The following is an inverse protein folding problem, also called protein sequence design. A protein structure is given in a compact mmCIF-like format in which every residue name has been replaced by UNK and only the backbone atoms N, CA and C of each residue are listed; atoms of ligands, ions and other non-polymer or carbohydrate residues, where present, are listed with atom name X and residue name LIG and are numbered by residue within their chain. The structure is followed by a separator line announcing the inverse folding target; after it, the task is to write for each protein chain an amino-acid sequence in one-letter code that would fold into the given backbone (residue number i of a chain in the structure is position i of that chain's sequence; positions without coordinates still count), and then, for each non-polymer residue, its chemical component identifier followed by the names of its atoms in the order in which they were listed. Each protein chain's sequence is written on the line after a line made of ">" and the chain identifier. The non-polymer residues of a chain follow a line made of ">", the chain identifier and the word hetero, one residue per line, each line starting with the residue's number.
data_IF_113307562440
#
_entry.id   IF_113307562440
#
_cell.length_a   1.000
_cell.length_b   1.000
_cell.length_c   1.000
_cell.angle_alpha   90.00
_cell.angle_beta   90.00
_cell.angle_gamma   90.00
#
_symmetry.space_group_name_H-M   'P 1'
#
loop_
_entity.id
_entity.type
_entity.pdbx_description
1 polymer ?
#
# COMPACT_ATOMS: atom_id res chain seq x y z
N UNK A 1 -9.89 5.29 -4.83
CA UNK A 1 -8.26 6.11 -5.82
C UNK A 1 -7.40 6.75 -5.72
N UNK A 2 -8.18 8.13 -5.38
CA UNK A 2 -7.90 9.54 -5.32
C UNK A 2 -7.00 9.57 -4.09
N UNK A 3 -7.44 8.92 -3.16
CA UNK A 3 -6.34 9.30 -2.03
C UNK A 3 -5.08 8.34 -1.70
N UNK A 4 -4.75 7.27 -2.51
CA UNK A 4 -4.07 6.31 -2.67
C UNK A 4 -2.98 7.17 -3.52
N UNK A 5 -3.41 7.34 -4.91
CA UNK A 5 -2.87 7.96 -5.72
C UNK A 5 -2.25 9.53 -5.13
N UNK A 6 -2.90 10.26 -4.56
CA UNK A 6 -2.17 11.91 -4.22
C UNK A 6 -1.66 11.21 -3.32
N UNK A 7 -1.26 10.39 -2.44
CA UNK A 7 -0.63 10.32 -0.99
C UNK A 7 0.93 9.45 -1.29
N UNK A 8 0.18 8.28 -1.72
CA UNK A 8 1.21 7.36 -1.94
C UNK A 8 2.16 7.03 -3.11
N UNK A 9 1.38 8.60 -4.63
CA UNK A 9 1.95 8.16 -5.39
C UNK A 9 1.72 6.67 -6.40
N UNK A 10 1.27 5.89 -5.60
CA UNK A 10 0.90 4.41 -6.48
C UNK A 10 -0.24 4.89 -7.79
N UNK A 11 -0.18 5.55 -9.00
CA UNK A 11 -1.07 5.93 -9.83
C UNK A 11 -1.10 4.43 -11.07
N UNK A 12 -0.15 3.40 -11.16
CA UNK A 12 -0.37 2.89 -11.76
C UNK A 12 -0.55 1.33 -11.44
N UNK A 13 -1.21 0.39 -12.32
CA UNK A 13 -1.50 -1.09 -12.13
C UNK A 13 -0.01 -1.83 -11.88
N UNK A 14 0.89 -1.36 -11.84
CA UNK A 14 1.78 -2.11 -11.86
C UNK A 14 2.35 -1.85 -11.00
N UNK A 15 2.20 -1.07 -9.91
CA UNK A 15 2.57 -0.39 -8.56
C UNK A 15 1.48 -0.26 -7.40
N UNK A 16 0.22 -0.74 -7.96
CA UNK A 16 -0.92 -0.71 -7.08
C UNK A 16 -1.29 -2.23 -6.25
N UNK A 17 -0.25 -2.60 -5.74
CA UNK A 17 0.20 -3.84 -4.64
C UNK A 17 -1.24 -4.04 -3.96
N UNK A 18 -1.92 -5.65 -3.64
CA UNK A 18 -2.50 -5.94 -2.81
C UNK A 18 -4.18 -5.40 -3.02
N UNK A 19 -4.46 -5.55 -4.57
CA UNK A 19 -5.54 -5.31 -5.15
C UNK A 19 -7.41 -5.93 -4.48
N UNK A 20 -7.14 -7.14 -3.59
CA UNK A 20 -8.22 -7.46 -2.89
C UNK A 20 -7.59 -7.02 -1.37
N UNK A 21 -6.96 -5.99 -1.17
CA UNK A 21 -7.48 -5.18 -0.13
C UNK A 21 -8.43 -4.01 -0.38
N UNK A 22 -9.07 -3.68 -1.51
CA UNK A 22 -9.90 -3.07 -2.01
C UNK A 22 -11.47 -2.98 -1.36
N UNK A 23 -11.84 -3.62 -1.51
CA UNK A 23 -13.11 -4.58 -0.98
C UNK A 23 -13.83 -4.15 0.16
N UNK A 24 -12.25 -4.46 1.41
CA UNK A 24 -12.06 -3.91 2.62
C UNK A 24 -11.80 -2.38 2.67
N UNK A 25 -11.20 -1.51 2.01
CA UNK A 25 -10.07 -0.03 2.31
C UNK A 25 -12.51 0.54 2.19
N UNK A 26 -13.33 -0.38 0.94
CA UNK A 26 -14.47 0.47 0.83
C UNK A 26 -15.19 -0.15 1.55
N UNK A 27 -15.49 -0.95 2.38
CA UNK A 27 -16.08 -1.56 3.58
C UNK A 27 -15.97 -0.57 4.69
N UNK A 28 -14.56 -0.11 4.62
CA UNK A 28 -14.38 0.32 6.07
C UNK A 28 -14.67 1.94 6.01
N UNK A 29 -14.60 2.33 4.88
CA UNK A 29 -14.88 4.11 4.43
C UNK A 29 -15.71 4.15 4.50
N UNK A 30 -17.01 3.05 3.82
CA UNK A 30 -18.26 3.31 4.43
C UNK A 30 -18.97 3.01 5.43
N UNK A 31 -18.41 2.58 6.76
CA UNK A 31 -18.94 2.32 7.51
C UNK A 31 -18.35 3.60 8.59
N UNK A 32 -17.24 4.55 8.24
CA UNK A 32 -17.37 5.26 8.10
C UNK A 32 -17.93 6.99 7.50
N UNK A 33 -18.72 6.48 6.84
CA UNK A 33 -19.21 7.88 5.98
C UNK A 33 -18.29 8.69 5.40
N UNK A 34 -17.56 8.48 4.87
CA UNK A 34 -16.25 8.53 4.20
C UNK A 34 -15.27 9.87 5.18
N UNK A 35 -15.56 10.01 6.16
CA UNK A 35 -15.07 10.89 7.27
C UNK A 35 -13.70 9.93 7.62
N UNK A 36 -12.38 10.00 7.85
CA UNK A 36 -11.81 10.18 8.10
C UNK A 36 -10.65 10.93 8.82
N UNK A 37 -10.36 10.72 9.62
CA UNK A 37 -9.08 11.85 10.56
C UNK A 37 -7.80 11.61 9.91
N UNK A 38 -6.95 12.49 10.12
CA UNK A 38 -5.65 12.54 9.61
C UNK A 38 -4.40 11.17 10.02
N UNK A 39 -5.24 10.78 11.44
CA UNK A 39 -4.50 9.72 12.25
C UNK A 39 -5.16 8.58 11.56
N UNK A 40 -6.45 8.20 11.19
CA UNK A 40 -6.85 7.03 11.13
C UNK A 40 -6.55 6.79 9.81
N UNK A 41 -6.72 7.56 8.73
CA UNK A 41 -6.19 7.52 7.18
C UNK A 41 -5.12 6.77 7.54
N UNK A 42 -3.91 7.71 7.67
CA UNK A 42 -2.46 7.30 8.13
C UNK A 42 -2.60 5.67 8.37
N UNK A 43 -2.75 5.38 9.29
CA UNK A 43 -3.24 3.90 10.10
C UNK A 43 -3.60 3.22 8.61
N UNK A 44 -4.49 3.45 8.08
CA UNK A 44 -5.17 2.94 7.11
C UNK A 44 -4.05 3.03 6.10
N UNK A 45 -3.58 3.98 5.40
CA UNK A 45 -2.60 3.45 4.33
C UNK A 45 -1.31 3.11 4.88
N UNK A 46 -1.27 2.62 6.41
CA UNK A 46 -0.23 2.13 6.47
C UNK A 46 -0.39 0.35 6.35
N UNK A 47 -1.32 0.08 7.18
CA UNK A 47 -2.21 -1.18 7.22
C UNK A 47 -2.07 -1.46 5.08
N UNK A 48 -2.65 -0.75 4.42
CA UNK A 48 -2.58 -0.81 3.18
C UNK A 48 -1.03 -1.21 2.34
N UNK A 49 -0.63 -0.45 3.19
CA UNK A 49 0.89 -0.90 2.50
C UNK A 49 1.83 -1.80 2.87
N UNK A 50 1.36 -2.02 3.59
CA UNK A 50 1.64 -3.78 4.49
C UNK A 50 1.41 -4.62 4.03
N UNK A 51 -0.07 -4.58 3.06
CA UNK A 51 -0.86 -6.33 2.79
C UNK A 51 -0.31 -6.48 1.83
N UNK A 52 0.23 -5.32 0.80
CA UNK A 52 1.34 -5.68 -0.89
C UNK A 52 2.50 -6.06 0.21
N UNK A 53 3.55 -5.83 1.26
CA UNK A 53 4.61 -5.99 1.26
C UNK A 53 5.01 -6.79 1.61
N UNK A 54 3.94 -7.44 2.29
CA UNK A 54 3.77 -8.74 2.99
C UNK A 54 3.39 -10.03 2.10
N UNK A 55 2.24 -9.79 1.14
CA UNK A 55 1.83 -11.05 0.36
C UNK A 55 0.32 -11.18 0.99
N UNK A 56 -0.47 -10.13 1.72
CA UNK A 56 -1.53 -10.66 2.51
C UNK A 56 -2.32 -11.67 1.90
N UNK A 57 -3.11 -11.15 0.40
CA UNK A 57 -3.80 -11.83 -0.60
C UNK A 57 -3.01 -12.93 -1.31
N UNK A 58 -1.58 -13.09 -1.49
CA UNK A 58 -1.12 -13.68 -2.04
C UNK A 58 -1.38 -15.84 -2.35
N UNK A 59 -2.03 -15.91 -1.35
CA UNK A 59 -2.41 -17.56 -1.04
C UNK A 59 -3.97 -17.15 -1.04
N UNK A 60 -4.56 -17.63 0.35
CA UNK A 60 -5.71 -17.78 0.42
C UNK A 60 -6.54 -16.14 0.44
N UNK A 61 -6.78 -15.95 -1.12
CA UNK A 61 -7.38 -14.83 -0.88
C UNK A 61 -9.06 -14.39 0.20
N UNK A 62 -10.11 -15.11 -0.39
CA UNK A 62 -11.11 -15.15 0.18
C UNK A 62 -10.94 -15.41 1.63
N UNK A 63 -10.28 -16.27 2.14
CA UNK A 63 -10.76 -16.64 3.48
C UNK A 63 -9.94 -15.92 4.28
N UNK A 64 -8.93 -14.86 4.35
CA UNK A 64 -7.72 -13.66 4.58
C UNK A 64 -8.82 -12.26 4.48
N UNK A 65 -9.57 -12.37 3.38
CA UNK A 65 -10.46 -10.69 3.19
C UNK A 65 -11.59 -11.39 4.39
N UNK A 66 -12.42 -12.63 4.57
CA UNK A 66 -13.75 -12.91 5.06
C UNK A 66 -12.69 -12.43 6.55
N UNK A 67 -11.70 -12.65 7.36
CA UNK A 67 -10.80 -12.57 8.33
C UNK A 67 -11.19 -11.51 8.47
N UNK A 68 -10.29 -10.35 7.69
CA UNK A 68 -10.07 -9.32 7.84
C UNK A 68 -11.51 -8.24 7.83
N UNK A 69 -12.12 -8.58 7.19
CA UNK A 69 -13.44 -7.58 7.34
C UNK A 69 -14.86 -8.44 8.59
N UNK A 70 -14.34 -9.23 9.07
CA UNK A 70 -14.97 -9.66 10.28
C UNK A 70 -13.90 -8.74 11.46
N UNK A 71 -12.88 -8.25 11.37
CA UNK A 71 -12.07 -7.65 12.23
C UNK A 71 -12.43 -6.00 12.59
N UNK A 72 -13.12 -5.68 11.21
CA UNK A 72 -13.66 -4.20 11.69
C UNK A 72 -15.11 -4.43 11.30
N UNK A 73 -16.39 -5.42 11.89
CA UNK A 73 -17.27 -5.71 11.90
C UNK A 73 -17.93 -4.53 13.52
N UNK A 74 -16.98 -4.31 14.71
CA UNK A 74 -16.99 -3.63 15.30
C UNK A 74 -16.12 -2.41 15.04
N UNK A 75 -16.91 -1.00 15.24
CA UNK A 75 -15.93 -0.01 14.80
C UNK A 75 -14.70 0.64 15.10
N UNK A 76 -14.69 0.03 16.55
CA UNK A 76 -13.69 1.46 17.64
C UNK A 76 -12.50 -0.15 17.90
N UNK A 77 -11.83 0.50 17.55
CA UNK A 77 -10.70 -0.18 17.66
C UNK A 77 -10.41 -1.19 16.40
N UNK A 78 -10.77 -1.05 15.09
CA UNK A 78 -10.73 -1.78 13.76
C UNK A 78 -9.32 -1.97 13.22
N UNK A 79 -8.95 -0.26 12.95
CA UNK A 79 -7.23 -0.51 12.65
C UNK A 79 -6.12 -1.09 13.26
N UNK A 80 -6.51 -1.21 14.84
CA UNK A 80 -5.59 -1.57 15.72
C UNK A 80 -5.65 -3.33 15.36
N UNK A 81 -6.90 -3.77 15.37
CA UNK A 81 -7.32 -5.21 15.39
C UNK A 81 -6.62 -5.73 13.67
N UNK A 82 -6.58 -5.07 13.36
CA UNK A 82 -6.03 -5.02 11.44
C UNK A 82 -4.32 -4.88 11.45
N UNK A 83 -4.08 -4.25 12.58
CA UNK A 83 -2.24 -4.12 12.28
C UNK A 83 -1.96 -4.61 12.87
N UNK A 84 -2.51 -5.25 14.43
CA UNK A 84 -1.85 -6.16 15.27
C UNK A 84 -2.31 -7.74 14.65
N UNK A 85 -3.12 -8.13 13.38
CA UNK A 85 -3.44 -9.20 12.56
C UNK A 85 -2.32 -9.08 12.03
N UNK A 86 -1.68 -8.43 11.33
CA UNK A 86 -0.35 -8.38 10.11
C UNK A 86 0.43 -8.67 11.32
N UNK A 87 0.85 -8.22 12.42
CA UNK A 87 2.41 -8.26 13.34
C UNK A 87 1.75 -9.79 13.93
N UNK A 88 0.87 -10.74 14.13
CA UNK A 88 0.51 -11.79 14.56
C UNK A 88 0.98 -12.69 13.43
N UNK A 89 0.68 -12.61 12.31
CA UNK A 89 1.15 -13.46 11.21
C UNK A 89 2.55 -13.09 10.37
N UNK A 90 2.59 -12.05 10.25
CA UNK A 90 4.15 -12.19 10.07
C UNK A 90 5.34 -11.87 10.75
N UNK A 91 4.84 -11.84 12.20
CA UNK A 91 6.10 -11.02 13.29
C UNK A 91 6.19 -9.98 13.06
N UNK A 92 7.66 -9.37 13.04
CA UNK A 92 8.04 -7.94 13.11
C UNK A 92 8.16 -7.12 11.62
N UNK A 93 7.69 -6.51 11.52
CA UNK A 93 7.01 -5.42 10.08
C UNK A 93 7.59 -4.17 9.98
N UNK A 94 9.22 -4.73 10.38
CA UNK A 94 10.49 -3.65 9.87
C UNK A 94 10.74 -4.03 8.74
N UNK A 95 11.37 -3.34 8.45
CA UNK A 95 12.23 -3.34 6.49
C UNK A 95 13.39 -3.96 7.05
N UNK A 96 14.50 -4.63 6.31
CA UNK A 96 15.25 -4.24 6.56
C UNK A 96 16.26 -4.49 4.82
N UNK A 97 17.15 -4.03 5.05
CA UNK A 97 18.04 -4.12 3.49
C UNK A 97 17.89 -4.97 2.52
N UNK A 98 17.47 -6.50 3.00
CA UNK A 98 17.70 -7.45 2.29
C UNK A 98 15.85 -7.97 1.87
N UNK A 99 15.30 -7.00 1.92
CA UNK A 99 13.64 -6.98 1.64
C UNK A 99 13.91 -6.04 0.07
N UNK A 100 14.79 -5.76 -0.38
CA UNK A 100 15.19 -5.10 -1.38
C UNK A 100 16.26 -6.00 -2.08
N UNK A 101 16.61 -6.75 -1.67
CA UNK A 101 17.54 -7.27 -3.03
C UNK A 101 16.53 -7.92 -4.54
N UNK A 102 15.67 -7.91 -4.36
CA UNK A 102 14.88 -7.82 -5.95
C UNK A 102 14.90 -7.13 -6.56
N UNK A 103 15.63 -6.71 -7.58
CA UNK A 103 15.58 -5.78 -8.86
C UNK A 103 15.03 -5.91 -9.91
N UNK A 104 13.64 -6.58 -10.11
CA UNK A 104 12.47 -6.75 -11.14
C UNK A 104 11.49 -5.87 -10.94
N UNK A 105 10.04 -5.50 -11.93
CA UNK A 105 9.56 -5.09 -11.51
C UNK A 105 8.24 -5.83 -10.35
N UNK A 106 8.27 -7.47 -10.67
CA UNK A 106 8.16 -8.59 -10.32
C UNK A 106 8.48 -8.36 -8.89
N UNK A 107 9.46 -7.46 -8.36
CA UNK A 107 9.98 -7.68 -6.72
C UNK A 107 8.90 -6.93 -5.82
N UNK A 108 8.43 -7.86 -5.00
CA UNK A 108 7.39 -7.50 -4.09
C UNK A 108 7.56 -5.75 -3.36
N UNK A 109 9.00 -5.26 -3.15
CA UNK A 109 9.38 -4.63 -2.86
C UNK A 109 9.40 -3.13 -3.19
N UNK A 110 9.03 -3.69 -4.65
CA UNK A 110 9.35 -2.35 -6.13
C UNK A 110 8.37 -0.95 -5.91
N UNK A 111 6.98 -2.05 -5.80
CA UNK A 111 6.34 -0.46 -5.51
C UNK A 111 6.15 0.53 -4.41
N UNK A 112 6.67 -0.11 -2.91
CA UNK A 112 7.73 0.77 -1.52
C UNK A 112 8.47 1.72 -2.62
N UNK A 113 9.74 0.95 -3.31
CA UNK A 113 10.86 1.59 -3.82
C UNK A 113 10.34 3.16 -4.79
N UNK A 114 9.09 2.46 -5.81
CA UNK A 114 8.45 3.47 -6.45
C UNK A 114 7.53 4.48 -5.59
N UNK A 115 7.24 4.23 -4.50
CA UNK A 115 6.28 4.97 -3.61
C UNK A 115 7.09 5.92 -3.22
N UNK A 116 8.38 5.72 -2.62
CA UNK A 116 9.16 6.32 -1.82
C UNK A 116 9.68 7.51 -2.98
N UNK A 117 10.19 6.98 -3.85
CA UNK A 117 10.79 8.63 -5.13
C UNK A 117 9.64 9.40 -5.42
N UNK A 118 8.26 8.94 -5.53
CA UNK A 118 7.34 10.11 -6.05
C UNK A 118 6.78 10.74 -4.14
N UNK A 119 6.94 10.26 -3.45
CA UNK A 119 6.54 11.05 -2.33
C UNK A 119 7.46 11.79 -1.67
N UNK A 120 8.93 11.27 -2.07
CA UNK A 120 10.53 12.06 -1.37
C UNK A 120 10.70 13.30 -2.72
N UNK A 121 10.08 13.10 -3.61
CA UNK A 121 10.05 14.03 -4.69
C UNK A 121 11.52 14.03 -5.51
N UNK A 122 11.58 12.54 -5.62
CA UNK A 122 13.23 11.80 -5.95
C UNK A 122 13.48 12.49 -7.67
N UNK A 123 15.24 13.03 -7.26
CA UNK A 123 15.48 13.58 -8.25
C UNK A 123 16.42 12.75 -9.26
N UNK A 124 16.35 12.64 -10.65
CA UNK A 124 17.33 11.97 -11.38
C UNK A 124 18.77 12.92 -11.33
N UNK A 125 19.72 12.09 -11.50
CA UNK A 125 21.31 12.40 -11.01
C UNK A 125 22.02 13.41 -11.96
N UNK A 126 21.42 13.02 -13.10
CA UNK A 126 21.80 13.75 -14.34
C UNK A 126 21.38 14.99 -14.21
N UNK A 127 20.23 14.99 -14.59
CA UNK A 127 19.15 16.10 -15.22
C UNK A 127 18.83 16.78 -13.96
N UNK A 128 19.23 16.34 -12.82
CA UNK A 128 18.38 17.20 -11.48
C UNK A 128 16.89 16.87 -11.29
N UNK A 129 16.10 16.27 -12.30
CA UNK A 129 14.51 16.71 -13.04
C UNK A 129 14.19 15.87 -11.53
N UNK A 130 12.71 16.04 -11.46
CA UNK A 130 11.92 15.41 -10.34
C UNK A 130 11.53 13.82 -11.23
N UNK A 131 11.89 13.21 -10.17
CA UNK A 131 10.77 11.57 -10.94
C UNK A 131 9.56 11.22 -11.02
N UNK A 132 8.85 12.31 -11.96
CA UNK A 132 7.39 12.39 -11.85
C UNK A 132 6.93 11.71 -13.08
N UNK A 133 5.65 11.40 -12.48
CA UNK A 133 4.83 10.69 -14.28
C UNK A 133 4.90 11.76 -15.92
N UNK A 134 5.21 13.23 -15.61
CA UNK A 134 5.08 14.09 -16.31
C UNK A 134 6.56 13.93 -17.06
N UNK A 135 7.31 13.11 -16.90
CA UNK A 135 8.83 12.27 -17.58
C UNK A 135 8.93 11.73 -17.70
N UNK A 136 8.10 10.82 -17.79
CA UNK A 136 7.81 9.60 -18.48
C UNK A 136 7.85 9.94 -20.71
N UNK A 137 8.64 10.03 -21.09
CA UNK A 137 8.66 10.40 -22.47
C UNK A 137 8.11 8.93 -23.43
N UNK A 138 7.39 9.46 -24.21
CA UNK A 138 6.02 8.41 -25.47
C UNK A 138 6.36 7.06 -25.59
N UNK A 139 7.69 6.65 -25.24
CA UNK A 139 8.58 5.55 -25.48
C UNK A 139 8.76 4.61 -23.84
N UNK A 140 8.37 4.46 -22.69
CA UNK A 140 8.82 4.52 -21.62
C UNK A 140 6.79 3.52 -20.75
N UNK A 141 6.87 3.01 -21.73
CA UNK A 141 5.51 1.43 -21.23
C UNK A 141 6.68 0.58 -20.08
N UNK A 142 6.29 1.56 -18.92
CA UNK A 142 6.87 0.79 -17.49
C UNK A 142 5.65 -0.20 -17.11
#
# INVERSE_FOLDING_TARGET
>A
MNLISSRLGLDHDRVLGSRYSFPLLARYLTQKEGQLDHRERDRLLYWYVHTFLWGRYAGSTETVLNRDLGLIEERDGALDRLIDELRRVRGDLRLQPEDFLGWSQGARFYPLMYMMTRVWHARDWYSGIELSNHLLGRMTSL
#
